data_IF_344618401388
#
_entry.id   IF_344618401388
#
_cell.length_a   1.000
_cell.length_b   1.000
_cell.length_c   1.000
_cell.angle_alpha   90.00
_cell.angle_beta   90.00
_cell.angle_gamma   90.00
#
_symmetry.space_group_name_H-M   'P 1'
#
loop_
_entity.id
_entity.type
_entity.pdbx_description
1 polymer ?
#
# COMPACT_ATOMS: atom_id res chain seq x y z
N UNK A 1 26.67 1.71 23.97
CA UNK A 1 25.98 0.48 22.96
C UNK A 1 26.67 -0.65 22.57
N UNK A 2 26.73 -2.13 22.83
CA UNK A 2 27.53 -3.05 22.19
C UNK A 2 27.19 -3.18 21.01
N UNK A 3 27.65 -3.42 19.73
CA UNK A 3 27.51 -3.41 18.27
C UNK A 3 27.74 -5.08 18.08
N UNK A 4 26.94 -5.74 18.49
CA UNK A 4 27.11 -7.44 18.14
C UNK A 4 27.15 -7.80 16.49
N UNK A 5 28.50 -7.73 16.19
CA UNK A 5 28.50 -8.67 14.64
C UNK A 5 28.37 -10.00 14.83
N UNK A 6 27.08 -10.20 13.80
CA UNK A 6 27.04 -11.43 13.34
C UNK A 6 27.25 -12.11 11.93
N UNK A 7 28.16 -12.57 12.43
CA UNK A 7 28.84 -13.74 11.06
C UNK A 7 27.50 -14.67 10.87
N UNK A 8 27.29 -15.16 10.11
CA UNK A 8 25.75 -16.04 9.77
C UNK A 8 26.65 -17.12 9.38
N UNK A 9 27.50 -18.29 9.78
CA UNK A 9 27.13 -19.29 10.05
C UNK A 9 25.64 -20.29 9.72
N UNK A 10 25.53 -20.15 8.25
CA UNK A 10 24.88 -21.39 7.52
C UNK A 10 24.80 -22.76 8.06
N UNK A 11 23.86 -22.85 9.52
CA UNK A 11 23.83 -24.38 9.85
C UNK A 11 22.32 -24.81 10.61
N UNK A 12 21.80 -25.48 10.09
CA UNK A 12 20.77 -26.30 10.48
C UNK A 12 20.04 -26.10 11.83
N UNK A 13 18.64 -26.13 11.77
CA UNK A 13 17.33 -27.21 12.61
C UNK A 13 16.96 -26.64 13.73
N UNK A 14 16.19 -25.25 13.83
CA UNK A 14 15.43 -25.77 15.24
C UNK A 14 13.97 -25.96 15.16
N UNK A 15 13.14 -26.73 15.77
CA UNK A 15 11.64 -26.84 15.75
C UNK A 15 10.96 -25.92 16.30
N UNK A 16 9.26 -26.78 15.79
CA UNK A 16 8.35 -25.36 15.40
C UNK A 16 8.03 -25.53 17.41
N UNK A 17 7.12 -24.44 17.99
CA UNK A 17 6.49 -24.52 19.02
C UNK A 17 5.76 -23.65 18.85
N UNK A 18 4.36 -24.39 18.56
CA UNK A 18 3.35 -24.03 18.37
C UNK A 18 2.43 -23.71 19.66
N UNK A 19 2.29 -22.76 20.50
CA UNK A 19 1.41 -22.43 21.35
C UNK A 19 -0.09 -21.86 20.86
N UNK A 20 -1.10 -22.93 20.93
CA UNK A 20 -2.44 -22.59 21.22
C UNK A 20 -2.61 -21.64 22.07
N UNK A 21 -3.06 -20.46 21.92
CA UNK A 21 -3.83 -20.09 23.22
C UNK A 21 -5.34 -19.70 23.05
N UNK A 22 -6.74 -20.04 23.57
CA UNK A 22 -8.09 -20.00 23.01
C UNK A 22 -8.34 -19.43 23.86
N UNK A 23 -9.60 -18.25 23.69
CA UNK A 23 -10.39 -17.82 24.46
C UNK A 23 -11.15 -16.47 24.40
N UNK A 24 -11.80 -15.60 23.81
CA UNK A 24 -13.08 -14.84 24.76
C UNK A 24 -13.80 -14.42 23.51
N UNK A 25 -15.41 -14.92 23.19
CA UNK A 25 -16.50 -14.71 23.65
C UNK A 25 -16.76 -13.44 22.96
N UNK A 26 -17.98 -13.64 22.16
CA UNK A 26 -18.72 -12.75 22.13
C UNK A 26 -20.02 -12.84 22.44
N UNK A 27 -20.90 -11.34 22.14
CA UNK A 27 -21.92 -11.30 23.49
C UNK A 27 -23.13 -11.73 23.02
N UNK A 28 -24.30 -12.98 23.22
CA UNK A 28 -25.12 -12.86 23.19
C UNK A 28 -26.07 -11.81 23.11
N UNK A 29 -27.48 -11.30 22.23
CA UNK A 29 -27.81 -9.60 22.28
C UNK A 29 -29.04 -10.89 22.43
N UNK A 30 -30.00 -10.58 23.42
CA UNK A 30 -30.85 -11.19 24.27
C UNK A 30 -32.46 -10.64 23.75
N UNK A 31 -33.05 -11.55 23.39
CA UNK A 31 -34.48 -11.29 22.74
C UNK A 31 -35.60 -10.49 24.30
N UNK A 32 -36.06 -9.14 23.73
CA UNK A 32 -37.48 -8.99 24.73
C UNK A 32 -38.40 -7.84 23.68
N UNK A 33 -39.44 -8.98 23.39
CA UNK A 33 -40.72 -8.29 24.03
C UNK A 33 -41.45 -7.36 22.87
N UNK A 34 -42.34 -8.16 22.74
CA UNK A 34 -43.77 -7.77 22.62
C UNK A 34 -44.54 -6.51 21.87
N UNK A 35 -46.30 -6.13 21.45
CA UNK A 35 -46.88 -7.07 21.23
C UNK A 35 -47.84 -7.01 20.37
N UNK A 36 -48.97 -7.95 20.40
CA UNK A 36 -50.30 -7.93 19.86
C UNK A 36 -50.64 -7.19 18.42
N UNK A 37 -51.25 -8.51 17.78
CA UNK A 37 -52.23 -8.99 17.05
C UNK A 37 -53.36 -7.62 17.33
N UNK A 38 -54.22 -6.73 16.75
CA UNK A 38 -55.97 -6.80 16.53
C UNK A 38 -56.22 -6.65 14.97
N UNK A 39 -56.56 -7.53 14.62
CA UNK A 39 -57.69 -7.51 13.53
C UNK A 39 -59.27 -7.48 14.32
N UNK A 40 -59.56 -6.15 14.16
CA UNK A 40 -60.92 -5.80 14.74
C UNK A 40 -61.63 -6.18 13.33
N UNK A 41 -62.96 -7.48 13.51
CA UNK A 41 -63.62 -7.53 12.62
C UNK A 41 -65.26 -7.01 13.34
N UNK A 42 -65.56 -6.19 12.40
CA UNK A 42 -66.32 -5.46 13.19
C UNK A 42 -67.87 -6.35 12.04
N UNK A 43 -68.83 -6.91 12.97
CA UNK A 43 -69.67 -7.31 12.38
C UNK A 43 -70.84 -6.24 12.56
N UNK A 44 -71.14 -5.92 11.10
CA UNK A 44 -72.41 -5.17 10.54
C UNK A 44 -73.52 -5.90 10.30
N UNK A 45 -74.43 -5.97 10.75
CA UNK A 45 -75.70 -6.71 10.71
C UNK A 45 -76.15 -6.54 9.48
N UNK A 46 -76.02 -6.43 8.16
CA UNK A 46 -76.57 -6.22 7.09
C UNK A 46 -76.92 -7.82 6.31
N UNK A 47 -78.17 -8.00 6.68
CA UNK A 47 -78.98 -8.97 6.20
C UNK A 47 -79.00 -8.14 4.28
N UNK A 48 -77.75 -8.81 3.66
CA UNK A 48 -78.07 -8.70 2.13
C UNK A 48 -78.98 -9.73 1.49
N UNK A 49 -80.24 -8.96 1.05
CA UNK A 49 -81.46 -10.04 0.56
C UNK A 49 -80.59 -10.37 -0.66
N UNK A 50 -79.80 -11.48 -0.66
CA UNK A 50 -79.39 -12.13 -1.77
C UNK A 50 -80.35 -12.39 -3.02
N UNK A 51 -81.32 -12.40 -2.99
CA UNK A 51 -82.82 -12.48 -3.86
C UNK A 51 -83.15 -11.32 -5.00
N UNK A 52 -82.12 -10.66 -4.85
CA UNK A 52 -82.15 -9.61 -5.83
C UNK A 52 -81.22 -9.14 -6.53
N UNK A 53 -80.20 -9.94 -6.75
CA UNK A 53 -78.93 -10.08 -7.05
C UNK A 53 -79.32 -10.50 -9.22
N UNK A 54 -80.42 -10.98 -9.31
CA UNK A 54 -80.82 -11.59 -10.98
C UNK A 54 -81.26 -10.30 -11.86
N UNK A 55 -81.52 -9.24 -11.35
CA UNK A 55 -81.85 -8.22 -12.31
C UNK A 55 -81.13 -6.95 -12.60
N UNK A 56 -80.13 -7.68 -13.27
CA UNK A 56 -78.82 -6.09 -13.01
C UNK A 56 -78.79 -6.75 -14.54
N UNK A 57 -78.84 -5.36 -15.94
CA UNK A 57 -78.42 -5.59 -17.43
C UNK A 57 -77.12 -5.86 -17.29
N UNK A 58 -77.36 -7.28 -18.56
CA UNK A 58 -76.32 -7.98 -18.71
C UNK A 58 -75.00 -7.25 -19.02
N UNK A 59 -74.16 -6.83 -18.78
CA UNK A 59 -72.90 -5.52 -18.80
C UNK A 59 -72.47 -6.87 -19.93
N UNK A 60 -72.41 -5.92 -21.42
CA UNK A 60 -71.60 -6.75 -22.14
C UNK A 60 -70.56 -5.66 -22.80
N UNK A 61 -69.50 -6.39 -21.65
CA UNK A 61 -67.99 -5.25 -21.94
C UNK A 61 -68.07 -4.74 -23.60
N UNK A 62 -67.47 -3.53 -23.81
CA UNK A 62 -66.85 -3.50 -24.88
C UNK A 62 -65.61 -4.23 -25.60
N UNK A 63 -65.48 -5.09 -27.07
CA UNK A 63 -64.68 -5.89 -26.94
C UNK A 63 -63.52 -5.47 -26.93
N UNK A 64 -62.78 -5.90 -26.12
CA UNK A 64 -61.33 -5.52 -25.91
C UNK A 64 -60.41 -5.74 -26.84
N UNK A 65 -59.68 -4.51 -27.81
CA UNK A 65 -58.96 -5.21 -28.94
C UNK A 65 -57.86 -4.94 -28.71
N UNK A 66 -57.44 -6.21 -28.29
CA UNK A 66 -55.77 -6.61 -28.22
C UNK A 66 -54.79 -6.26 -29.60
N UNK A 67 -55.36 -5.30 -30.28
CA UNK A 67 -54.52 -4.44 -31.54
C UNK A 67 -53.49 -3.68 -30.79
N UNK A 68 -52.61 -3.36 -29.78
CA UNK A 68 -51.49 -2.36 -29.81
C UNK A 68 -50.81 -3.05 -28.98
N UNK A 69 -50.70 -3.76 -29.49
CA UNK A 69 -49.25 -4.90 -29.53
C UNK A 69 -48.10 -4.96 -30.35
N UNK A 70 -47.86 -4.02 -31.01
CA UNK A 70 -46.51 -3.90 -32.33
C UNK A 70 -46.03 -2.73 -32.24
N UNK A 71 -46.23 -1.71 -30.88
CA UNK A 71 -45.03 -0.77 -31.00
C UNK A 71 -44.31 -0.35 -30.12
N UNK A 72 -44.09 -1.84 -29.02
CA UNK A 72 -42.77 -1.62 -27.27
C UNK A 72 -41.98 -2.83 -28.01
N UNK A 73 -41.40 -2.83 -29.10
CA UNK A 73 -40.85 -4.35 -29.49
C UNK A 73 -39.20 -3.58 -29.52
N UNK A 74 -39.04 -2.52 -30.76
CA UNK A 74 -38.14 -1.65 -30.96
C UNK A 74 -36.79 -1.18 -29.90
N UNK A 75 -38.13 -0.60 -28.75
CA UNK A 75 -37.44 0.24 -27.66
C UNK A 75 -36.86 -0.98 -26.23
N UNK A 76 -37.46 -2.05 -26.06
CA UNK A 76 -37.15 -2.79 -25.51
C UNK A 76 -35.75 -3.58 -25.88
N UNK A 77 -35.27 -3.64 -26.82
CA UNK A 77 -34.06 -4.38 -27.77
C UNK A 77 -32.65 -3.13 -27.06
N UNK A 78 -32.86 -1.97 -27.37
CA UNK A 78 -32.18 -0.87 -27.23
C UNK A 78 -31.91 -0.68 -25.62
N UNK A 79 -32.92 -0.74 -25.46
CA UNK A 79 -32.40 -0.92 -23.56
C UNK A 79 -31.81 -1.61 -23.17
N UNK A 80 -31.92 -3.24 -23.23
CA UNK A 80 -30.86 -4.41 -23.21
C UNK A 80 -29.88 -4.04 -23.19
N UNK A 81 -29.32 -3.09 -24.55
CA UNK A 81 -28.22 -2.89 -25.17
C UNK A 81 -27.50 -2.27 -24.24
N UNK A 82 -28.12 -1.30 -24.04
CA UNK A 82 -27.89 0.16 -23.07
C UNK A 82 -27.34 -0.60 -21.85
N UNK A 83 -28.04 -1.17 -21.30
CA UNK A 83 -27.69 -1.39 -20.12
C UNK A 83 -26.56 -2.83 -19.81
N UNK A 84 -26.25 -3.72 -20.95
CA UNK A 84 -25.25 -4.43 -20.94
C UNK A 84 -23.89 -3.58 -21.57
N UNK A 85 -23.92 -2.55 -22.20
CA UNK A 85 -23.11 -1.69 -22.06
C UNK A 85 -22.77 -1.22 -20.84
N UNK A 86 -23.58 -0.48 -20.40
CA UNK A 86 -23.26 0.33 -18.56
C UNK A 86 -23.12 -0.71 -18.05
N UNK A 87 -23.21 -2.16 -17.94
CA UNK A 87 -22.91 -3.57 -17.11
C UNK A 87 -21.22 -3.55 -17.08
N UNK A 88 -20.97 -3.40 -19.03
CA UNK A 88 -19.63 -3.40 -18.89
C UNK A 88 -18.36 -2.32 -18.43
N UNK A 89 -19.13 -1.47 -18.34
CA UNK A 89 -18.22 -0.15 -18.32
C UNK A 89 -18.27 -0.17 -16.72
N UNK A 90 -19.17 -0.71 -16.02
CA UNK A 90 -18.79 -0.61 -13.99
C UNK A 90 -17.99 -2.00 -14.01
N UNK A 91 -18.26 -3.06 -14.67
CA UNK A 91 -16.76 -4.40 -14.63
C UNK A 91 -15.36 -3.73 -14.79
N UNK A 92 -15.43 -2.78 -15.56
CA UNK A 92 -14.27 -2.43 -16.39
C UNK A 92 -13.69 -1.55 -15.08
N UNK A 93 -14.29 -0.57 -14.22
CA UNK A 93 -13.99 -0.34 -13.73
C UNK A 93 -13.11 -0.36 -12.45
N UNK A 94 -14.04 -1.54 -11.99
CA UNK A 94 -14.20 -2.05 -11.17
C UNK A 94 -12.38 -2.50 -10.58
N UNK A 95 -12.89 -3.76 -11.73
CA UNK A 95 -11.63 -4.38 -12.60
C UNK A 95 -9.96 -2.89 -12.36
N UNK A 96 -10.55 -2.19 -13.03
CA UNK A 96 -8.93 -1.12 -12.74
C UNK A 96 -9.06 -0.82 -11.64
N UNK A 97 -10.12 -0.44 -10.60
CA UNK A 97 -9.44 -0.01 -8.97
C UNK A 97 -9.30 -1.52 -7.94
N UNK A 98 -9.46 -2.45 -8.69
CA UNK A 98 -8.55 -3.75 -8.16
C UNK A 98 -7.14 -4.07 -8.69
N UNK A 99 -6.81 -3.43 -9.56
CA UNK A 99 -5.74 -3.88 -10.38
C UNK A 99 -4.82 -2.47 -9.70
N UNK A 100 -5.05 -1.45 -9.77
CA UNK A 100 -4.89 -0.23 -8.95
C UNK A 100 -4.49 -0.56 -7.82
N UNK A 101 -5.36 -1.47 -6.72
CA UNK A 101 -5.16 -1.47 -5.24
C UNK A 101 -4.34 -2.64 -5.18
N UNK A 102 -3.99 -4.01 -5.70
CA UNK A 102 -3.13 -4.45 -5.91
C UNK A 102 -1.63 -4.18 -5.92
N UNK A 103 -1.60 -3.60 -7.02
CA UNK A 103 -0.21 -2.42 -7.65
C UNK A 103 0.43 -1.86 -6.54
N UNK A 104 -0.69 -1.20 -5.30
CA UNK A 104 -0.22 -0.33 -4.41
C UNK A 104 0.15 -1.31 -3.61
N UNK A 105 0.31 -2.23 -3.51
CA UNK A 105 0.11 -3.39 -2.22
C UNK A 105 1.54 -3.79 -2.38
N UNK A 106 1.71 -4.26 -3.57
CA UNK A 106 3.14 -5.22 -4.33
C UNK A 106 4.28 -4.43 -4.39
N UNK A 107 4.07 -3.23 -4.40
CA UNK A 107 5.54 -2.66 -4.53
C UNK A 107 5.61 -0.98 -4.46
N UNK A 108 6.46 -0.09 -4.38
CA UNK A 108 6.43 1.00 -5.27
C UNK A 108 6.75 0.88 -6.59
N UNK A 109 5.60 1.61 -7.54
CA UNK A 109 6.27 1.80 -8.85
C UNK A 109 6.72 3.00 -8.77
N UNK A 110 7.30 3.69 -8.39
CA UNK A 110 8.18 4.90 -8.23
C UNK A 110 9.47 5.22 -9.42
N UNK A 111 9.36 6.28 -9.88
CA UNK A 111 10.69 6.54 -10.65
C UNK A 111 12.02 6.31 -10.44
N UNK A 112 12.64 5.29 -10.87
CA UNK A 112 14.43 5.10 -11.13
C UNK A 112 15.00 6.22 -10.51
N UNK A 113 15.73 6.58 -10.21
CA UNK A 113 16.44 7.95 -10.06
C UNK A 113 18.15 6.92 -9.89
N UNK A 114 18.19 6.20 -10.21
CA UNK A 114 20.26 5.34 -9.96
C UNK A 114 20.65 6.36 -10.60
N UNK A 115 20.41 6.91 -11.81
CA UNK A 115 21.21 7.76 -12.38
C UNK A 115 21.65 9.32 -11.81
N UNK A 116 20.66 9.42 -11.33
CA UNK A 116 20.78 10.57 -10.56
C UNK A 116 21.65 10.91 -9.19
N UNK A 117 21.86 9.43 -8.40
CA UNK A 117 22.44 9.05 -6.95
C UNK A 117 24.28 9.79 -7.02
N UNK A 118 24.81 9.93 -8.25
CA UNK A 118 26.28 10.36 -7.85
C UNK A 118 26.63 11.64 -8.56
N UNK A 119 25.37 12.46 -9.06
CA UNK A 119 25.09 13.76 -9.46
C UNK A 119 25.19 14.76 -8.12
N UNK A 120 25.54 15.90 -8.96
CA UNK A 120 25.76 16.98 -7.41
C UNK A 120 24.31 17.26 -7.06
N UNK A 121 23.91 17.98 -6.20
CA UNK A 121 22.72 18.74 -5.82
C UNK A 121 22.32 19.87 -7.03
N UNK A 122 23.02 20.27 -7.48
CA UNK A 122 22.28 21.53 -8.64
C UNK A 122 21.76 20.46 -9.77
N UNK A 123 22.68 19.83 -10.18
CA UNK A 123 22.18 18.47 -11.32
C UNK A 123 21.37 17.91 -11.16
N UNK A 124 20.41 17.45 -9.65
CA UNK A 124 19.66 16.91 -9.45
C UNK A 124 18.42 17.85 -9.77
N UNK A 125 18.85 19.08 -8.87
CA UNK A 125 17.66 19.74 -8.74
C UNK A 125 17.34 20.41 -10.05
N UNK A 126 18.18 20.65 -11.26
CA UNK A 126 17.91 21.34 -12.58
C UNK A 126 17.08 19.44 -13.38
N UNK A 127 17.70 18.80 -13.23
CA UNK A 127 16.95 17.74 -13.92
C UNK A 127 15.58 16.99 -13.45
N UNK A 128 15.58 16.72 -12.25
CA UNK A 128 14.25 16.51 -11.08
C UNK A 128 13.25 17.58 -11.10
N UNK A 129 13.46 19.13 -10.89
CA UNK A 129 13.04 20.75 -10.93
C UNK A 129 12.47 20.51 -9.31
N UNK A 130 13.30 20.15 -8.97
CA UNK A 130 13.74 20.47 -7.19
C UNK A 130 14.29 21.76 -6.49
N UNK A 131 13.78 22.17 -5.24
CA UNK A 131 14.37 22.95 -5.05
C UNK A 131 14.97 22.25 -3.83
N UNK A 132 15.88 22.41 -2.77
CA UNK A 132 16.76 21.64 -1.50
C UNK A 132 16.69 22.91 -0.82
N UNK A 133 16.24 22.52 0.56
CA UNK A 133 16.64 23.79 1.71
C UNK A 133 16.79 22.58 2.82
N UNK A 134 17.76 23.53 3.50
CA UNK A 134 17.89 22.72 4.84
C UNK A 134 17.06 21.74 5.66
N UNK A 135 17.68 20.74 6.28
CA UNK A 135 16.66 20.17 7.28
C UNK A 135 17.33 19.55 7.97
N UNK A 136 17.43 20.21 9.22
CA UNK A 136 18.13 19.30 10.53
C UNK A 136 17.63 18.10 11.27
N UNK A 137 15.84 18.10 10.84
CA UNK A 137 15.42 16.90 11.36
C UNK A 137 15.90 15.99 10.97
N UNK A 138 15.66 15.44 9.42
CA UNK A 138 15.91 14.16 8.79
C UNK A 138 17.35 13.87 8.99
N UNK A 139 18.93 14.64 9.41
CA UNK A 139 20.16 14.34 9.96
C UNK A 139 19.73 12.80 10.61
N UNK A 140 19.06 12.96 11.46
CA UNK A 140 18.88 11.37 12.52
C UNK A 140 18.19 10.33 11.88
N UNK A 141 17.44 10.52 10.70
CA UNK A 141 17.17 9.48 10.21
C UNK A 141 18.21 8.79 9.24
N UNK A 142 19.11 9.35 8.77
CA UNK A 142 20.11 8.93 7.72
C UNK A 142 21.24 7.98 8.55
N UNK A 143 20.83 6.64 8.00
CA UNK A 143 21.61 5.54 8.70
C UNK A 143 23.25 6.00 8.44
N UNK A 144 24.20 6.69 9.23
CA UNK A 144 25.81 6.68 9.09
C UNK A 144 26.77 6.58 10.17
N UNK A 145 27.77 6.34 10.32
CA UNK A 145 28.64 6.07 11.41
C UNK A 145 30.40 7.09 11.19
N UNK A 146 30.03 8.03 9.86
CA UNK A 146 31.18 8.77 10.12
C UNK A 146 31.47 9.73 11.11
N UNK A 147 32.91 10.14 11.47
CA UNK A 147 33.31 10.69 12.34
C UNK A 147 32.62 12.44 10.86
N UNK A 148 32.38 13.21 11.58
CA UNK A 148 32.14 14.46 11.41
C UNK A 148 30.78 15.41 11.39
N UNK A 149 30.50 16.22 10.76
CA UNK A 149 28.99 16.65 11.07
C UNK A 149 28.25 16.51 10.06
N UNK A 150 27.03 15.24 10.12
CA UNK A 150 25.91 15.30 8.80
C UNK A 150 25.02 16.46 9.07
N UNK A 151 24.60 17.27 7.62
CA UNK A 151 24.05 18.12 7.52
C UNK A 151 23.33 17.72 5.92
N UNK A 152 21.65 17.74 6.27
CA UNK A 152 20.80 17.30 4.91
C UNK A 152 19.85 18.26 4.65
N UNK A 153 19.48 18.78 3.06
CA UNK A 153 18.89 19.56 2.07
C UNK A 153 18.48 18.57 1.51
N UNK A 154 16.96 18.97 2.28
CA UNK A 154 15.32 18.16 1.84
C UNK A 154 14.44 18.89 0.00
N UNK A 155 14.16 18.41 -0.80
CA UNK A 155 13.41 18.68 -1.36
C UNK A 155 12.65 17.24 -2.34
N UNK A 156 10.97 17.58 -2.60
CA UNK A 156 10.06 16.47 -2.90
C UNK A 156 10.48 15.59 -2.36
N UNK A 157 10.96 14.75 -1.31
CA UNK A 157 11.61 13.82 -0.77
C UNK A 157 12.45 13.03 -1.24
N UNK A 158 13.43 13.86 -1.07
CA UNK A 158 14.77 13.45 -1.97
C UNK A 158 15.54 14.34 -0.96
N UNK A 159 16.86 13.75 -0.34
CA UNK A 159 17.47 14.06 1.10
C UNK A 159 18.78 14.03 0.38
N UNK A 160 19.55 15.13 0.14
CA UNK A 160 21.15 15.34 0.00
C UNK A 160 22.03 15.68 1.05
N UNK A 161 22.58 14.49 1.59
CA UNK A 161 23.41 14.55 2.55
C UNK A 161 24.86 14.99 2.20
N UNK A 162 25.46 15.75 3.21
CA UNK A 162 26.53 16.18 3.17
C UNK A 162 27.39 16.05 4.63
N UNK A 163 28.42 15.74 4.66
CA UNK A 163 29.69 15.55 5.47
C UNK A 163 30.36 16.27 5.41
N UNK A 164 30.96 17.54 6.67
CA UNK A 164 31.56 18.80 6.77
C UNK A 164 31.90 19.63 5.45
N UNK A 165 30.73 19.44 5.00
CA UNK A 165 29.51 20.30 3.56
C UNK A 165 30.30 20.38 2.43
N UNK A 166 30.69 19.30 2.63
CA UNK A 166 31.00 18.13 1.15
C UNK A 166 29.43 16.65 0.82
N UNK A 167 29.34 17.30 -0.28
CA UNK A 167 27.99 16.18 -0.49
C UNK A 167 28.69 14.66 -0.62
N UNK A 168 28.02 13.75 0.10
CA UNK A 168 28.75 12.13 0.47
C UNK A 168 27.49 11.21 -0.43
N UNK A 169 26.10 11.94 -0.05
CA UNK A 169 25.39 10.71 -0.38
C UNK A 169 23.99 11.26 -0.71
N UNK A 170 22.60 10.38 -1.34
CA UNK A 170 21.37 10.89 -1.78
C UNK A 170 20.73 9.61 -0.78
N UNK A 171 19.75 10.35 -0.05
CA UNK A 171 18.23 9.27 1.10
C UNK A 171 17.42 9.44 0.18
N UNK A 172 16.10 8.88 0.38
CA UNK A 172 14.97 8.70 0.24
C UNK A 172 14.28 7.76 1.16
N UNK A 173 12.98 8.23 1.85
CA UNK A 173 12.42 7.15 2.73
C UNK A 173 11.06 7.50 2.20
N UNK A 174 10.58 7.61 0.70
CA UNK A 174 9.28 7.97 -0.59
C UNK A 174 9.47 6.80 -1.63
N UNK A 175 8.10 6.44 -1.73
CA UNK A 175 7.62 5.19 -2.51
C UNK A 175 7.60 5.83 -3.72
N UNK A 176 8.22 7.16 -3.82
CA UNK A 176 8.12 8.25 -5.06
C UNK A 176 9.43 7.59 -6.20
N UNK A 177 10.22 7.29 -5.52
CA UNK A 177 11.69 6.77 -6.02
C UNK A 177 12.24 5.54 -5.61
N UNK A 178 12.97 5.06 -6.44
CA UNK A 178 13.34 3.49 -6.62
C UNK A 178 15.12 4.30 -6.60
N UNK A 179 15.73 3.22 -6.37
CA UNK A 179 17.22 3.02 -6.32
C UNK A 179 17.74 1.69 -6.60
N UNK A 180 18.13 1.59 -7.36
CA UNK A 180 19.01 0.34 -8.41
C UNK A 180 17.80 -0.82 -8.51
N UNK A 181 16.85 -0.65 -8.72
CA UNK A 181 15.69 -1.34 -8.78
C UNK A 181 14.94 -1.91 -7.86
N UNK A 182 14.73 -1.07 -6.26
CA UNK A 182 14.88 -1.51 -4.88
C UNK A 182 14.12 0.33 -4.46
N UNK A 183 12.39 -0.40 -4.16
CA UNK A 183 11.98 0.95 -3.75
C UNK A 183 11.22 1.08 -1.98
N UNK A 184 10.87 1.75 -1.65
CA UNK A 184 10.28 2.05 -0.82
C UNK A 184 8.61 0.93 -0.54
N UNK A 185 8.52 0.16 0.98
CA UNK A 185 7.77 -0.97 0.80
C UNK A 185 7.74 -2.00 -0.11
N UNK A 186 8.60 -2.46 -0.70
CA UNK A 186 8.80 -3.77 -1.39
C UNK A 186 9.34 -4.41 -0.19
N UNK A 187 8.81 -5.76 -0.21
CA UNK A 187 9.34 -7.06 0.57
C UNK A 187 11.26 -7.23 0.50
N UNK A 188 11.28 -7.23 1.88
CA UNK A 188 12.89 -7.42 1.56
C UNK A 188 13.67 -8.54 0.88
N UNK A 189 13.28 -9.69 0.70
CA UNK A 189 13.62 -10.45 -0.62
C UNK A 189 13.46 -10.57 -1.66
N UNK A 190 12.14 -9.29 -2.13
CA UNK A 190 12.03 -8.67 -3.51
C UNK A 190 12.99 -7.72 -3.59
N UNK A 191 13.36 -7.17 -2.62
CA UNK A 191 14.08 -5.74 -3.08
C UNK A 191 15.54 -6.39 -2.71
N UNK A 192 15.89 -7.76 -2.67
CA UNK A 192 17.10 -8.21 -2.96
C UNK A 192 17.19 -8.72 -4.53
N UNK A 193 16.49 -9.63 -4.81
CA UNK A 193 16.48 -10.31 -5.87
C UNK A 193 16.43 -9.60 -6.89
N UNK A 194 15.75 -8.47 -6.61
CA UNK A 194 15.56 -7.07 -7.83
C UNK A 194 16.78 -6.18 -7.74
N UNK A 195 17.31 -6.23 -6.83
CA UNK A 195 18.60 -4.94 -6.39
C UNK A 195 19.43 -5.16 -7.73
N UNK A 196 20.19 -4.01 -8.58
CA UNK A 196 21.17 -3.87 -9.48
C UNK A 196 22.23 -3.79 -9.10
N UNK A 197 22.39 -3.11 -8.28
CA UNK A 197 23.10 -1.92 -7.17
C UNK A 197 24.38 -3.98 -6.73
N UNK A 198 25.81 -3.53 -7.39
CA UNK A 198 26.51 -4.35 -7.76
C UNK A 198 27.51 -4.21 -5.95
N UNK A 199 27.43 -5.29 -5.00
CA UNK A 199 28.29 -4.92 -3.88
C UNK A 199 28.78 -5.99 -3.74
N UNK A 200 30.33 -5.95 -3.03
CA UNK A 200 31.13 -7.13 -2.46
C UNK A 200 30.82 -7.66 -1.22
N UNK A 201 30.03 -7.03 -0.28
CA UNK A 201 29.36 -8.05 0.87
C UNK A 201 28.78 -6.82 1.72
N UNK A 202 28.26 -6.89 2.84
CA UNK A 202 27.31 -6.68 3.59
C UNK A 202 27.44 -6.04 5.04
N UNK A 203 27.28 -5.07 5.41
CA UNK A 203 27.40 -4.85 6.80
C UNK A 203 25.92 -4.93 7.51
N UNK A 204 25.95 -5.59 8.93
CA UNK A 204 24.37 -5.70 9.29
C UNK A 204 23.86 -4.51 10.82
N UNK A 205 23.61 -3.65 10.91
CA UNK A 205 23.53 -3.12 12.01
C UNK A 205 21.93 -3.23 12.69
N UNK A 206 22.02 -3.86 13.32
CA UNK A 206 20.85 -4.32 14.29
C UNK A 206 20.02 -3.20 15.29
N UNK A 207 18.98 -2.75 14.95
CA UNK A 207 18.15 -2.12 15.94
C UNK A 207 18.74 -0.78 15.86
N UNK A 208 19.36 -0.26 14.91
CA UNK A 208 20.00 1.22 14.45
C UNK A 208 19.34 2.48 14.45
N UNK A 209 17.28 2.54 14.03
CA UNK A 209 17.12 3.56 14.52
C UNK A 209 16.34 3.79 15.74
N UNK A 210 16.32 4.66 16.63
CA UNK A 210 15.89 5.57 17.49
C UNK A 210 14.07 5.63 17.07
N UNK A 211 13.80 4.31 17.52
CA UNK A 211 12.05 4.50 17.64
C UNK A 211 11.73 3.43 16.74
N UNK A 212 12.23 2.58 16.19
CA UNK A 212 11.53 0.95 15.42
C UNK A 212 12.51 -0.12 15.54
N UNK A 213 11.87 -1.47 15.65
CA UNK A 213 12.43 -2.65 15.24
C UNK A 213 13.27 -2.31 13.79
N UNK A 214 14.21 -1.95 13.28
CA UNK A 214 14.61 -2.29 11.79
C UNK A 214 16.49 -2.23 11.90
N UNK A 215 16.62 -2.99 11.00
CA UNK A 215 17.64 -3.53 10.65
C UNK A 215 18.12 -2.94 9.06
N UNK A 216 19.02 -1.89 9.20
CA UNK A 216 20.38 -1.49 8.39
C UNK A 216 21.83 -2.33 7.61
N UNK A 217 21.01 -2.68 6.35
CA UNK A 217 22.24 -3.05 5.85
C UNK A 217 23.12 -2.43 4.78
N UNK A 218 24.25 -2.26 5.01
CA UNK A 218 25.04 -1.85 4.20
C UNK A 218 25.90 -2.54 3.11
N UNK A 219 25.00 -2.34 2.18
CA UNK A 219 25.74 -3.07 1.08
C UNK A 219 26.70 -2.38 0.22
N UNK A 220 28.13 -3.09 0.56
CA UNK A 220 29.27 -1.86 0.37
C UNK A 220 30.19 -2.13 -1.50
N UNK A 221 31.10 -1.66 -2.06
CA UNK A 221 31.79 -1.67 -3.13
C UNK A 221 32.97 -0.95 -2.50
N UNK A 222 33.78 -1.91 -2.57
CA UNK A 222 35.59 -1.55 -1.85
C UNK A 222 36.02 -0.95 -3.38
N UNK A 223 35.44 -1.19 -4.57
CA UNK A 223 36.37 -0.94 -5.84
C UNK A 223 36.09 0.56 -6.24
N UNK A 224 34.62 0.69 -6.14
CA UNK A 224 33.95 2.42 -6.24
C UNK A 224 33.92 2.72 -5.14
N UNK A 225 34.22 2.75 -4.35
CA UNK A 225 33.73 3.41 -3.02
C UNK A 225 32.95 3.51 -2.74
N UNK A 226 31.38 3.34 -2.97
CA UNK A 226 30.43 3.41 -2.58
C UNK A 226 29.35 2.35 -2.23
N UNK A 227 28.44 2.56 -1.47
CA UNK A 227 27.75 2.11 -0.60
C UNK A 227 25.87 2.07 -0.81
N UNK A 228 25.61 1.04 -1.23
CA UNK A 228 24.08 1.46 -1.04
C UNK A 228 23.43 0.50 0.73
N UNK A 229 22.38 1.35 0.98
CA UNK A 229 21.96 1.34 2.72
C UNK A 229 20.80 0.99 2.64
N UNK A 230 20.22 0.06 3.19
CA UNK A 230 18.72 -0.34 3.00
C UNK A 230 18.59 -0.48 4.12
N UNK A 231 17.63 0.46 5.01
CA UNK A 231 16.59 -0.07 6.37
C UNK A 231 15.44 -0.98 6.00
N UNK A 232 15.50 -2.25 6.69
CA UNK A 232 14.47 -2.58 6.63
C UNK A 232 13.09 -2.47 8.28
N UNK A 233 12.40 -2.99 8.04
CA UNK A 233 11.56 -3.18 9.16
C UNK A 233 11.11 -4.27 9.12
N UNK A 234 11.39 -4.70 10.70
CA UNK A 234 11.43 -6.13 11.83
C UNK A 234 9.72 -6.43 11.35
N UNK A 235 9.45 -5.75 11.81
CA UNK A 235 7.73 -6.28 11.90
C UNK A 235 6.74 -6.67 10.52
N UNK A 236 7.29 -5.70 9.14
CA UNK A 236 6.49 -6.14 8.00
C UNK A 236 7.66 -6.15 7.19
N UNK A 237 8.99 -6.72 7.60
CA UNK A 237 9.99 -7.28 6.53
C UNK A 237 10.03 -6.03 5.06
N UNK A 238 10.19 -5.27 5.29
CA UNK A 238 9.86 -4.62 3.91
C UNK A 238 10.74 -2.95 4.44
N UNK A 239 11.28 -2.72 3.00
CA UNK A 239 12.28 -1.61 3.03
C UNK A 239 11.08 -0.11 3.84
N UNK A 240 12.01 0.33 4.41
CA UNK A 240 11.35 1.85 4.75
C UNK A 240 11.96 3.01 4.82
N UNK A 241 14.23 2.80 4.39
CA UNK A 241 14.12 4.03 3.84
C UNK A 241 15.94 3.41 2.86
N UNK A 242 16.54 4.12 2.05
CA UNK A 242 17.34 4.04 1.33
C UNK A 242 17.76 5.34 1.03
N UNK A 243 19.69 4.76 1.41
CA UNK A 243 20.29 5.74 1.33
C UNK A 243 21.42 4.89 0.86
N UNK A 244 22.18 5.96 -0.61
CA UNK A 244 23.04 5.61 -1.94
C UNK A 244 24.38 6.77 -1.29
N UNK A 245 25.82 6.25 -0.84
CA UNK A 245 26.41 7.31 -0.48
C UNK A 245 28.02 6.59 -1.27
N UNK A 246 28.53 7.82 -1.78
CA UNK A 246 29.54 7.95 -2.45
C UNK A 246 30.81 7.85 -2.33
N UNK A 247 30.98 7.70 -0.97
CA UNK A 247 32.59 7.32 0.07
C UNK A 247 32.14 6.76 1.13
N UNK A 248 32.00 5.19 1.01
CA UNK A 248 31.68 4.12 1.56
C UNK A 248 32.39 4.60 3.08
N UNK A 249 33.94 4.53 2.73
CA UNK A 249 35.54 4.60 3.46
C UNK A 249 34.38 5.44 4.77
N UNK A 250 34.30 6.90 4.37
CA UNK A 250 34.08 7.78 5.74
C UNK A 250 32.86 7.23 6.38
N UNK A 251 31.53 7.11 5.68
CA UNK A 251 30.32 6.85 6.16
C UNK A 251 30.52 5.71 7.35
N UNK A 252 31.19 4.25 6.60
CA UNK A 252 31.33 3.19 7.65
C UNK A 252 32.82 3.04 8.92
N UNK A 253 33.21 4.44 8.75
CA UNK A 253 34.57 4.80 9.46
C UNK A 253 34.34 4.28 11.51
N UNK A 254 33.83 3.90 11.72
CA UNK A 254 33.04 3.73 13.01
C UNK A 254 33.26 2.42 13.56
N UNK A 255 31.72 1.69 11.90
CA UNK A 255 31.94 0.36 12.62
C UNK A 255 33.31 -0.57 11.71
N UNK A 256 34.00 -0.22 11.18
CA UNK A 256 35.37 -0.92 10.48
C UNK A 256 36.21 -0.62 11.89
N UNK A 257 36.32 -0.44 12.97
CA UNK A 257 36.88 -0.74 14.32
C UNK A 257 36.62 -1.56 15.14
N UNK A 258 37.29 -3.17 14.89
CA UNK A 258 38.01 -3.72 15.64
C UNK A 258 38.50 -4.75 14.47
#
# INVERSE_FOLDING_TARGET
MGIQLKKDETDGNVQDNIQENGNNSFPDINDQNNPESKFRGGIGDGTVDIDKINDLPAYTAPPVNNNMGVGAASGAEKRAIIYKIIGVLIILVVVFFIYRGVTFMTGSGGKDITDELTKTEEEIASDMKIKFEDNEARVRAIPQYANGTITVRSGKDIHVVYLDDEQVGVNSDSRKYRFFGVGINDPEKHALDNMTYQYDDCIVVLNDLMGGNSDTYFYYNKKNNDVFVLTINKNSARVVNMTYFTDYKRIVETLTIN
#
